data_IF_269044498961
#
_entry.id   IF_269044498961
#
_cell.length_a   1.000
_cell.length_b   1.000
_cell.length_c   1.000
_cell.angle_alpha   90.00
_cell.angle_beta   90.00
_cell.angle_gamma   90.00
#
_symmetry.space_group_name_H-M   'P 1'
#
loop_
_entity.id
_entity.type
_entity.pdbx_description
1 polymer ?
#
# COMPACT_ATOMS: atom_id res chain seq x y z
N UNK A 1 18.69 20.44 4.24
CA UNK A 1 19.33 18.91 4.47
C UNK A 1 18.57 17.98 5.67
N UNK A 2 18.51 17.02 5.39
CA UNK A 2 17.72 15.84 6.11
C UNK A 2 17.80 14.75 6.71
N UNK A 3 19.36 14.45 6.86
CA UNK A 3 19.74 13.71 7.18
C UNK A 3 20.92 13.68 8.20
N UNK A 4 21.11 14.51 9.41
CA UNK A 4 21.83 14.82 9.86
C UNK A 4 21.57 13.94 10.97
N UNK A 5 22.39 12.43 11.43
CA UNK A 5 22.01 11.86 12.83
C UNK A 5 23.00 12.11 13.62
N UNK A 6 22.68 13.21 14.38
CA UNK A 6 23.47 13.58 15.54
C UNK A 6 23.70 12.29 16.35
N UNK A 7 24.83 11.52 16.71
CA UNK A 7 24.80 10.63 17.50
C UNK A 7 25.16 10.84 18.84
N UNK A 8 24.14 10.92 20.24
CA UNK A 8 24.25 11.05 21.85
C UNK A 8 22.83 9.77 22.25
N UNK A 9 23.37 9.10 23.08
CA UNK A 9 22.35 8.65 23.50
C UNK A 9 21.98 7.36 22.92
N UNK A 10 21.80 5.89 23.51
CA UNK A 10 21.33 4.60 22.87
C UNK A 10 19.29 5.00 23.86
N UNK A 11 18.94 5.51 22.71
CA UNK A 11 17.31 5.33 23.23
C UNK A 11 17.27 3.53 22.60
N UNK A 12 16.79 2.63 23.08
CA UNK A 12 16.57 1.67 23.15
C UNK A 12 14.70 1.69 22.79
N UNK A 13 14.58 1.58 21.32
CA UNK A 13 13.31 2.07 21.14
C UNK A 13 12.02 0.58 20.82
N UNK A 14 12.16 0.09 21.92
CA UNK A 14 11.67 -1.82 21.48
C UNK A 14 10.50 -1.83 22.55
N UNK A 15 10.68 -1.75 23.42
CA UNK A 15 9.93 -2.14 24.77
C UNK A 15 8.62 -1.88 25.48
N UNK A 16 8.34 -0.45 25.16
CA UNK A 16 7.60 0.42 25.93
C UNK A 16 5.83 0.62 25.11
N UNK A 17 5.49 -0.14 24.02
CA UNK A 17 4.69 0.45 23.37
C UNK A 17 3.82 -0.54 22.95
N UNK A 18 3.66 -1.53 23.63
CA UNK A 18 2.61 -2.03 24.30
C UNK A 18 1.15 -1.68 24.78
N UNK A 19 0.38 -1.17 23.59
CA UNK A 19 -1.01 -0.61 23.68
C UNK A 19 -1.45 0.86 23.72
N UNK A 20 -0.70 1.39 22.91
CA UNK A 20 -1.17 2.61 22.31
C UNK A 20 -1.03 2.72 20.65
N UNK A 21 -2.40 3.27 20.16
CA UNK A 21 -1.98 3.74 18.67
C UNK A 21 -0.66 4.24 18.34
N UNK A 22 0.11 3.82 17.15
CA UNK A 22 1.39 4.80 17.14
C UNK A 22 0.35 5.94 16.45
N UNK A 23 0.77 7.11 17.25
CA UNK A 23 0.32 8.32 16.84
C UNK A 23 2.17 8.98 16.10
N UNK A 24 1.90 8.72 14.64
CA UNK A 24 2.51 9.54 14.07
C UNK A 24 1.76 10.74 13.90
N UNK A 25 2.48 11.49 14.45
CA UNK A 25 2.42 13.44 14.85
C UNK A 25 2.94 13.68 13.21
N UNK A 26 2.37 14.19 12.35
CA UNK A 26 2.73 14.92 11.49
C UNK A 26 3.90 16.54 11.86
N UNK A 27 4.52 17.22 11.54
CA UNK A 27 5.17 18.01 11.69
C UNK A 27 4.13 19.52 11.83
N UNK A 28 4.86 20.18 12.37
CA UNK A 28 3.35 21.22 12.19
C UNK A 28 2.69 22.23 11.09
N UNK A 29 3.56 22.23 10.62
CA UNK A 29 3.10 22.44 9.18
C UNK A 29 3.00 21.60 7.49
N UNK A 30 3.09 20.03 8.11
CA UNK A 30 3.00 19.61 7.44
C UNK A 30 1.49 19.27 7.93
N UNK A 31 0.80 19.09 8.94
CA UNK A 31 0.29 18.66 9.79
C UNK A 31 -1.16 19.69 9.68
N UNK A 32 -0.83 21.18 9.37
CA UNK A 32 -2.09 21.71 8.99
C UNK A 32 -2.15 21.92 7.20
N UNK A 33 -0.92 21.69 6.61
CA UNK A 33 -1.36 21.46 5.38
C UNK A 33 -2.29 20.15 4.83
N UNK A 34 -2.02 19.00 5.74
CA UNK A 34 -2.59 18.24 5.86
C UNK A 34 -4.45 18.15 6.21
N UNK A 35 -4.21 18.69 6.82
CA UNK A 35 -5.97 19.32 7.56
C UNK A 35 -6.61 20.11 6.47
N UNK A 36 -5.83 21.02 5.95
CA UNK A 36 -6.12 22.14 5.05
C UNK A 36 -6.83 21.36 3.99
N UNK A 37 -6.02 20.56 3.09
CA UNK A 37 -6.10 19.64 1.84
C UNK A 37 -7.27 18.20 1.60
N UNK A 38 -7.01 17.92 3.42
CA UNK A 38 -7.93 16.70 3.45
C UNK A 38 -9.76 16.64 2.78
N UNK A 39 -9.56 16.10 2.12
CA UNK A 39 -11.02 15.96 1.12
C UNK A 39 -12.60 15.14 2.12
N UNK A 40 -12.03 14.20 3.26
CA UNK A 40 -12.87 13.62 3.68
C UNK A 40 -11.94 12.46 4.53
N UNK A 41 -11.97 12.21 5.80
CA UNK A 41 -11.89 11.39 6.73
C UNK A 41 -12.72 10.44 6.96
N UNK A 42 -12.84 9.23 6.75
CA UNK A 42 -13.54 7.99 7.27
C UNK A 42 -13.62 7.16 8.13
N UNK A 43 -13.95 6.30 8.87
CA UNK A 43 -13.73 5.35 9.24
C UNK A 43 -14.19 3.72 8.96
N UNK A 44 -12.83 3.24 8.45
CA UNK A 44 -13.14 2.47 7.66
C UNK A 44 -12.86 0.98 8.56
N UNK A 45 -13.00 0.95 9.73
CA UNK A 45 -13.34 -0.35 10.52
C UNK A 45 -14.21 -1.43 10.43
N UNK A 46 -14.53 -1.06 10.33
CA UNK A 46 -16.55 -2.12 10.20
C UNK A 46 -15.97 -2.68 8.78
N UNK A 47 -15.33 -2.09 7.78
CA UNK A 47 -15.82 -2.37 6.61
C UNK A 47 -14.13 -3.30 6.04
N UNK A 48 -13.06 -3.04 7.30
CA UNK A 48 -11.16 -3.54 6.96
C UNK A 48 -12.33 -4.84 7.75
N UNK A 49 -13.00 -5.27 8.59
CA UNK A 49 -13.24 -6.31 9.23
C UNK A 49 -14.20 -7.39 8.83
N UNK A 50 -14.46 -6.42 7.68
CA UNK A 50 -15.82 -7.50 6.76
C UNK A 50 -14.88 -8.16 5.74
N UNK A 51 -13.86 -7.25 5.36
CA UNK A 51 -12.53 -7.94 4.00
C UNK A 51 -11.89 -9.05 4.52
N UNK A 52 -11.21 -8.52 6.02
CA UNK A 52 -10.74 -9.77 6.52
C UNK A 52 -11.72 -11.34 6.54
N UNK A 53 -12.96 -11.25 7.27
CA UNK A 53 -13.71 -11.93 7.61
C UNK A 53 -13.43 -12.97 6.03
N UNK A 54 -13.89 -12.30 4.57
CA UNK A 54 -13.72 -12.98 3.46
C UNK A 54 -12.74 -13.62 3.06
N UNK A 55 -11.49 -12.86 3.02
CA UNK A 55 -10.98 -13.18 3.09
C UNK A 55 -9.67 -14.65 3.75
N UNK A 56 -10.74 -14.62 5.06
CA UNK A 56 -10.38 -15.66 6.12
C UNK A 56 -11.17 -17.14 5.67
N UNK A 57 -11.69 -17.08 4.76
CA UNK A 57 -12.59 -18.15 4.03
C UNK A 57 -11.65 -19.24 3.32
N UNK A 58 -12.39 -20.48 2.96
CA UNK A 58 -10.87 -21.74 2.58
C UNK A 58 -10.89 -22.03 0.89
N UNK A 59 -12.17 -20.95 0.49
CA UNK A 59 -12.39 -21.43 -0.68
C UNK A 59 -12.44 -20.21 -1.52
N UNK A 60 -11.66 -20.36 -2.85
CA UNK A 60 -11.40 -19.03 -3.70
C UNK A 60 -13.12 -18.46 -3.87
N UNK A 61 -13.97 -19.33 -4.63
CA UNK A 61 -14.93 -19.08 -5.32
C UNK A 61 -15.79 -18.43 -4.30
N UNK A 62 -15.77 -18.69 -2.87
CA UNK A 62 -16.47 -17.55 -1.77
C UNK A 62 -15.66 -16.57 -1.24
N UNK A 63 -14.39 -16.31 -1.18
CA UNK A 63 -13.86 -14.96 -1.75
C UNK A 63 -14.07 -14.22 -2.73
N UNK A 64 -14.53 -14.67 -3.40
CA UNK A 64 -14.45 -13.50 -4.88
C UNK A 64 -16.01 -13.47 -4.78
N UNK A 65 -17.09 -14.29 -4.58
CA UNK A 65 -18.56 -13.80 -4.16
C UNK A 65 -18.88 -13.09 -3.56
N UNK A 66 -17.89 -13.46 -2.05
CA UNK A 66 -17.77 -12.14 -1.02
C UNK A 66 -17.02 -11.13 -1.26
N UNK A 67 -16.34 -10.85 -2.19
CA UNK A 67 -15.67 -9.31 -2.20
C UNK A 67 -16.70 -9.04 -3.38
N UNK A 68 -17.24 -9.17 -4.40
CA UNK A 68 -18.35 -8.66 -5.26
C UNK A 68 -19.61 -8.29 -4.67
N UNK A 69 -20.05 -8.75 -3.14
CA UNK A 69 -20.95 -7.98 -2.80
C UNK A 69 -20.41 -6.98 -1.41
N UNK A 70 -19.41 -6.90 -1.67
CA UNK A 70 -18.60 -5.74 -0.83
C UNK A 70 -18.04 -3.89 -1.37
N UNK A 71 -18.08 -4.40 -3.06
CA UNK A 71 -17.77 -3.80 -3.56
C UNK A 71 -17.94 -2.41 -3.32
N UNK A 72 -19.18 -2.47 -3.78
CA UNK A 72 -19.72 -1.15 -3.67
C UNK A 72 -19.55 -0.05 -2.63
N UNK A 73 -19.36 -0.99 -2.00
CA UNK A 73 -18.84 -0.31 -0.08
C UNK A 73 -17.20 0.40 -0.37
N UNK A 74 -16.82 -0.63 -1.15
CA UNK A 74 -14.88 -0.17 -1.50
C UNK A 74 -14.86 1.23 -1.89
N UNK A 75 -13.61 1.91 -1.55
CA UNK A 75 -13.39 2.98 -2.07
C UNK A 75 -12.86 2.67 -3.31
N UNK A 76 -12.90 3.46 -4.49
CA UNK A 76 -12.80 3.82 -5.72
C UNK A 76 -10.90 3.75 -5.92
N UNK A 77 -10.33 2.63 -5.54
CA UNK A 77 -9.11 2.42 -5.74
C UNK A 77 -8.19 3.39 -7.00
N UNK A 78 -7.41 4.24 -6.62
CA UNK A 78 -7.08 4.78 -8.17
C UNK A 78 -5.64 4.45 -7.80
N UNK A 79 -5.19 4.08 -9.45
CA UNK A 79 -3.92 3.44 -8.84
C UNK A 79 -3.04 4.77 -8.69
N UNK A 80 -1.88 4.88 -7.80
CA UNK A 80 -0.65 5.86 -7.08
C UNK A 80 0.47 5.67 -8.03
N UNK A 81 -0.24 6.88 -8.80
CA UNK A 81 0.74 7.52 -10.05
C UNK A 81 1.29 8.57 -10.16
N UNK A 82 2.90 8.58 -9.41
CA UNK A 82 3.80 9.31 -9.22
C UNK A 82 3.48 10.94 -9.86
N UNK A 83 3.83 12.12 -9.86
CA UNK A 83 3.50 13.21 -10.66
C UNK A 83 4.97 13.22 -11.67
N UNK A 84 5.16 12.38 -12.30
CA UNK A 84 6.24 12.14 -12.35
C UNK A 84 6.30 12.22 -14.63
N UNK A 85 7.85 12.36 -15.27
CA UNK A 85 7.08 12.63 -16.81
C UNK A 85 7.21 11.04 -16.94
N UNK A 86 6.15 10.40 -18.27
CA UNK A 86 6.31 9.30 -19.17
C UNK A 86 7.74 8.42 -18.92
N UNK A 87 8.22 8.98 -19.51
CA UNK A 87 10.09 8.35 -19.66
C UNK A 87 10.42 7.99 -18.04
N UNK A 88 9.89 8.67 -17.25
CA UNK A 88 10.75 8.34 -15.65
C UNK A 88 9.69 7.46 -14.99
N UNK A 89 8.32 7.22 -15.72
CA UNK A 89 6.75 6.31 -15.25
C UNK A 89 7.35 5.22 -15.65
N UNK A 90 8.04 5.35 -16.85
CA UNK A 90 7.95 3.68 -17.73
C UNK A 90 9.41 3.25 -16.93
N UNK A 91 10.53 3.96 -16.51
CA UNK A 91 11.99 3.33 -16.07
C UNK A 91 11.68 2.64 -14.93
N UNK A 92 10.51 3.20 -13.97
CA UNK A 92 9.56 2.59 -12.64
C UNK A 92 8.88 1.85 -12.93
N UNK A 93 9.05 1.33 -13.96
CA UNK A 93 7.97 -0.04 -14.28
C UNK A 93 6.81 0.36 -14.05
N UNK A 94 6.35 1.88 -13.76
CA UNK A 94 4.97 2.11 -13.74
C UNK A 94 3.99 2.30 -14.46
N UNK A 95 4.32 2.09 -15.87
CA UNK A 95 3.77 1.82 -17.21
C UNK A 95 4.10 1.07 -17.87
N UNK A 96 3.50 0.19 -19.24
CA UNK A 96 3.34 -0.63 -19.71
C UNK A 96 5.12 -0.43 -20.88
N UNK A 97 5.99 -1.79 -20.72
CA UNK A 97 7.10 -1.43 -21.16
C UNK A 97 8.64 -2.25 -20.74
N UNK A 98 9.99 -2.31 -21.34
CA UNK A 98 10.64 -3.09 -21.04
C UNK A 98 11.00 -3.36 -19.38
N UNK A 99 11.17 -2.21 -18.65
CA UNK A 99 11.15 -2.42 -17.11
C UNK A 99 10.40 -2.71 -16.33
N UNK A 100 8.43 -3.15 -17.25
CA UNK A 100 7.30 -3.67 -16.30
C UNK A 100 7.86 -5.06 -16.54
N UNK A 101 7.99 -5.46 -18.17
CA UNK A 101 8.30 -6.83 -18.19
C UNK A 101 9.31 -7.66 -17.41
N UNK A 102 10.40 -6.47 -17.00
CA UNK A 102 11.45 -7.30 -16.19
C UNK A 102 10.93 -7.27 -14.83
N UNK A 103 10.31 -6.42 -14.57
CA UNK A 103 10.33 -6.26 -13.12
C UNK A 103 9.23 -7.63 -12.64
N UNK A 104 7.97 -7.95 -13.93
CA UNK A 104 6.91 -8.94 -13.98
C UNK A 104 7.92 -10.48 -13.88
N UNK A 105 8.96 -10.54 -14.64
CA UNK A 105 9.30 -11.53 -14.72
C UNK A 105 10.43 -11.92 -13.30
N UNK A 106 11.19 -11.18 -12.76
CA UNK A 106 11.49 -11.11 -11.28
C UNK A 106 10.11 -12.06 -9.77
N UNK A 107 8.76 -10.87 -10.40
CA UNK A 107 8.31 -11.09 -9.07
C UNK A 107 7.48 -12.32 -9.63
N UNK A 108 7.35 -13.25 -10.79
CA UNK A 108 6.65 -14.85 -11.13
C UNK A 108 7.62 -15.75 -10.55
N UNK A 109 9.26 -15.67 -9.86
CA UNK A 109 9.75 -16.67 -9.35
C UNK A 109 10.40 -17.24 -10.85
N UNK A 110 11.62 -18.05 -9.96
CA UNK A 110 12.31 -18.98 -10.68
C UNK A 110 11.07 -20.67 -11.46
N UNK A 111 10.18 -20.79 -10.44
CA UNK A 111 9.34 -21.56 -10.39
C UNK A 111 8.48 -22.28 -11.85
N UNK A 112 7.83 -20.71 -12.45
CA UNK A 112 6.52 -21.09 -13.25
C UNK A 112 7.04 -20.54 -14.51
N UNK A 113 7.87 -21.02 -15.05
CA UNK A 113 8.53 -21.47 -16.67
C UNK A 113 8.14 -21.92 -17.72
N UNK A 114 7.26 -22.92 -17.09
CA UNK A 114 6.63 -24.35 -17.81
C UNK A 114 5.35 -23.69 -18.57
N UNK A 115 4.39 -22.70 -18.61
CA UNK A 115 3.64 -22.21 -19.47
C UNK A 115 3.35 -21.20 -20.07
N UNK A 116 4.01 -21.22 -20.98
CA UNK A 116 4.08 -20.04 -22.12
C UNK A 116 4.72 -20.33 -23.48
N UNK A 117 4.22 -21.66 -24.18
CA UNK A 117 3.85 -21.77 -25.76
C UNK A 117 2.78 -22.03 -25.58
N UNK A 118 2.11 -21.03 -26.60
CA UNK A 118 1.15 -21.87 -27.55
C UNK A 118 0.60 -20.18 -27.94
#
# INVERSE_FOLDING_TARGET
DLFQSSTKGRCEPRRMLRKRAIQIGLAGGLSEFYVNQILSVEDVTNLAHQVKVIHGLKNDNDVATGMELLKPNLPVERPYIPLLSEPELRDLAMLPGKAADMVKQIGMGSGNKKNLIN
#
